data_IF_864873969606
#
_entry.id   IF_864873969606
#
_cell.length_a   1.000
_cell.length_b   1.000
_cell.length_c   1.000
_cell.angle_alpha   90.00
_cell.angle_beta   90.00
_cell.angle_gamma   90.00
#
_symmetry.space_group_name_H-M   'P 1'
#
loop_
_entity.id
_entity.type
_entity.pdbx_description
1 polymer ?
#
# COMPACT_ATOMS: atom_id res chain seq x y z
N UNK A 1 -17.68 -19.79 -7.09
CA UNK A 1 -17.10 -21.26 -7.28
C UNK A 1 -16.43 -21.77 -8.38
N UNK A 2 -17.08 -20.72 -9.07
CA UNK A 2 -15.91 -21.39 -11.39
C UNK A 2 -15.06 -20.44 -11.31
N UNK A 3 -15.00 -18.91 -10.48
CA UNK A 3 -13.59 -18.27 -10.85
C UNK A 3 -12.44 -19.12 -9.55
N UNK A 4 -12.84 -20.07 -8.63
CA UNK A 4 -11.61 -20.56 -8.03
C UNK A 4 -10.97 -21.74 -8.81
N UNK A 5 -12.25 -21.96 -10.02
CA UNK A 5 -11.67 -23.04 -10.77
C UNK A 5 -10.27 -23.05 -12.14
N UNK A 6 -11.06 -21.54 -12.55
CA UNK A 6 -10.57 -20.90 -13.65
C UNK A 6 -8.74 -20.13 -13.53
N UNK A 7 -8.99 -19.55 -12.09
CA UNK A 7 -7.40 -19.15 -11.21
C UNK A 7 -6.81 -20.49 -11.12
N UNK A 8 -7.43 -21.70 -11.21
CA UNK A 8 -6.55 -23.13 -10.63
C UNK A 8 -6.00 -23.92 -11.98
N UNK A 9 -6.93 -23.01 -13.31
CA UNK A 9 -6.20 -23.64 -14.42
C UNK A 9 -4.92 -22.39 -14.74
N UNK A 10 -5.18 -21.25 -14.95
CA UNK A 10 -3.86 -20.31 -14.82
C UNK A 10 -2.64 -20.70 -13.87
N UNK A 11 -2.76 -21.12 -12.66
CA UNK A 11 -2.10 -21.58 -12.03
C UNK A 11 -1.49 -23.54 -12.19
N UNK A 12 -2.08 -23.60 -12.92
CA UNK A 12 -1.35 -25.11 -13.27
C UNK A 12 -0.60 -24.93 -14.62
N UNK A 13 -1.29 -23.89 -15.48
CA UNK A 13 -0.28 -23.57 -16.37
C UNK A 13 0.82 -22.67 -16.09
N UNK A 14 1.43 -22.30 -15.47
CA UNK A 14 2.45 -21.40 -14.59
C UNK A 14 2.82 -22.37 -13.93
N UNK A 15 2.53 -23.24 -13.35
CA UNK A 15 3.60 -24.50 -13.02
C UNK A 15 4.07 -26.09 -13.86
N UNK A 16 3.77 -25.47 -14.86
CA UNK A 16 4.11 -26.75 -15.98
C UNK A 16 5.65 -25.86 -16.46
N UNK A 17 5.87 -24.37 -16.48
CA UNK A 17 6.87 -23.65 -16.47
C UNK A 17 8.75 -24.03 -15.42
N UNK A 18 8.08 -24.61 -14.51
CA UNK A 18 9.37 -25.13 -13.92
C UNK A 18 9.90 -26.33 -14.85
N UNK A 19 11.24 -26.10 -14.84
CA UNK A 19 11.99 -27.51 -15.54
C UNK A 19 12.12 -28.80 -14.76
N UNK A 20 11.55 -29.62 -15.80
CA UNK A 20 10.87 -31.43 -15.25
C UNK A 20 12.26 -31.53 -15.07
N UNK A 21 12.74 -31.24 -14.00
CA UNK A 21 14.35 -31.86 -13.72
C UNK A 21 14.00 -32.62 -12.29
N UNK A 22 12.97 -33.68 -12.45
CA UNK A 22 12.83 -34.93 -11.07
C UNK A 22 11.83 -36.21 -11.65
N UNK A 23 12.21 -36.94 -12.83
CA UNK A 23 11.92 -38.42 -12.68
C UNK A 23 11.98 -39.10 -13.95
N UNK A 24 13.44 -39.10 -14.26
CA UNK A 24 13.67 -40.31 -15.11
C UNK A 24 14.92 -41.25 -14.29
N UNK A 25 14.08 -42.83 -14.79
CA UNK A 25 15.37 -43.65 -14.50
C UNK A 25 16.83 -43.62 -14.71
N UNK A 26 17.79 -43.90 -14.07
CA UNK A 26 19.03 -44.28 -14.45
C UNK A 26 19.23 -44.47 -15.93
N UNK A 27 19.51 -43.96 -16.61
CA UNK A 27 20.35 -44.09 -17.74
C UNK A 27 21.60 -43.90 -18.03
N UNK A 28 22.49 -44.46 -19.07
CA UNK A 28 23.76 -44.21 -18.79
C UNK A 28 24.20 -42.71 -19.23
N UNK A 29 25.51 -42.39 -18.24
CA UNK A 29 26.21 -40.74 -18.43
C UNK A 29 26.74 -41.20 -19.15
N UNK A 30 25.97 -40.31 -20.50
CA UNK A 30 26.58 -39.18 -21.94
C UNK A 30 25.48 -38.46 -22.36
N UNK A 31 24.94 -37.66 -21.71
CA UNK A 31 24.27 -36.66 -21.77
C UNK A 31 25.42 -34.94 -21.63
N UNK A 32 25.88 -34.72 -22.76
CA UNK A 32 26.63 -33.23 -22.88
C UNK A 32 25.67 -32.32 -22.22
N UNK A 33 25.69 -31.64 -21.55
CA UNK A 33 24.72 -30.40 -21.18
C UNK A 33 24.80 -29.23 -22.81
N UNK A 34 23.04 -29.27 -22.99
CA UNK A 34 22.79 -28.71 -24.36
C UNK A 34 23.14 -27.39 -23.97
N UNK A 35 24.35 -27.17 -25.62
CA UNK A 35 24.53 -25.99 -25.94
C UNK A 35 23.68 -24.75 -25.62
N UNK A 36 23.94 -23.08 -25.59
CA UNK A 36 23.77 -22.30 -25.33
C UNK A 36 22.51 -21.91 -26.53
N UNK A 37 23.13 -22.45 -28.26
CA UNK A 37 22.32 -22.37 -29.27
C UNK A 37 20.84 -23.40 -28.76
N UNK A 38 21.13 -24.60 -28.57
CA UNK A 38 20.24 -25.87 -28.33
C UNK A 38 18.90 -25.26 -27.20
N UNK A 39 19.10 -24.41 -26.23
CA UNK A 39 18.58 -23.60 -25.11
C UNK A 39 18.07 -22.81 -25.69
N UNK A 40 18.69 -21.65 -26.50
CA UNK A 40 17.82 -20.76 -27.11
C UNK A 40 16.69 -20.83 -28.01
N UNK A 41 16.85 -22.26 -28.83
CA UNK A 41 16.05 -22.74 -29.91
C UNK A 41 14.92 -23.85 -29.07
N UNK A 42 15.38 -24.40 -28.34
CA UNK A 42 14.11 -24.86 -27.31
C UNK A 42 13.27 -23.65 -26.95
N UNK A 43 14.09 -22.53 -26.21
CA UNK A 43 13.03 -21.50 -25.71
C UNK A 43 12.60 -21.03 -26.75
N UNK A 44 12.96 -20.74 -28.02
CA UNK A 44 11.91 -19.95 -28.99
C UNK A 44 10.69 -21.16 -29.44
N UNK A 45 10.88 -22.10 -29.42
CA UNK A 45 10.05 -23.27 -29.77
C UNK A 45 9.09 -23.15 -28.65
N UNK A 46 9.40 -23.29 -27.54
CA UNK A 46 8.57 -23.21 -26.36
C UNK A 46 7.80 -21.79 -26.41
N UNK A 47 8.33 -20.49 -26.61
CA UNK A 47 7.50 -19.26 -27.16
C UNK A 47 6.67 -19.22 -28.06
N UNK A 48 6.90 -19.58 -29.27
CA UNK A 48 5.63 -20.21 -30.11
C UNK A 48 4.68 -20.77 -29.93
N UNK A 49 4.88 -21.85 -28.84
CA UNK A 49 3.88 -23.05 -28.51
C UNK A 49 3.01 -22.00 -27.34
N UNK A 50 3.70 -21.21 -26.41
CA UNK A 50 2.76 -20.45 -25.49
C UNK A 50 1.92 -19.38 -26.23
N UNK A 51 2.74 -18.57 -27.54
CA UNK A 51 1.88 -17.29 -28.13
C UNK A 51 0.55 -18.01 -28.59
N UNK A 52 0.56 -19.35 -29.21
CA UNK A 52 -0.62 -20.17 -29.83
C UNK A 52 -1.42 -20.70 -28.98
N UNK A 53 -1.01 -21.11 -27.61
CA UNK A 53 -2.09 -21.25 -26.87
C UNK A 53 -2.64 -19.95 -26.12
N UNK A 54 -1.78 -18.99 -26.24
CA UNK A 54 -2.49 -17.58 -25.78
C UNK A 54 -3.51 -17.20 -27.17
N UNK A 55 -3.33 -17.09 -28.52
CA UNK A 55 -3.83 -17.39 -29.02
C UNK A 55 -5.74 -18.14 -29.31
N UNK A 56 -5.23 -19.63 -28.70
CA UNK A 56 -6.62 -19.90 -28.64
C UNK A 56 -7.56 -19.21 -27.39
N UNK A 57 -6.71 -19.03 -26.15
CA UNK A 57 -7.64 -18.61 -25.26
C UNK A 57 -8.14 -17.47 -25.39
N UNK A 58 -7.43 -16.26 -26.50
CA UNK A 58 -8.56 -15.20 -27.11
C UNK A 58 -9.40 -15.46 -27.84
N UNK A 59 -9.78 -16.74 -28.56
CA UNK A 59 -10.25 -16.80 -29.70
C UNK A 59 -11.75 -17.72 -28.55
N UNK A 60 -11.11 -18.34 -28.02
CA UNK A 60 -12.23 -19.26 -26.81
C UNK A 60 -13.36 -18.29 -25.61
N UNK A 61 -11.95 -17.22 -25.37
CA UNK A 61 -13.05 -15.72 -24.38
C UNK A 61 -14.21 -14.95 -25.20
N UNK A 62 -14.15 -15.33 -26.43
CA UNK A 62 -14.43 -14.03 -27.61
C UNK A 62 -16.10 -14.82 -27.08
N UNK A 63 -15.86 -16.12 -26.86
CA UNK A 63 -17.29 -17.04 -27.10
C UNK A 63 -18.00 -16.96 -25.76
N UNK A 64 -17.54 -16.45 -24.68
CA UNK A 64 -18.04 -15.90 -22.95
C UNK A 64 -19.38 -15.02 -23.38
N UNK A 65 -20.59 -15.30 -22.99
CA UNK A 65 -21.45 -14.95 -22.87
C UNK A 65 -20.90 -13.01 -22.08
N UNK A 66 -20.78 -13.55 -20.92
CA UNK A 66 -21.07 -11.83 -19.92
C UNK A 66 -19.25 -11.43 -20.51
N UNK A 67 -19.55 -9.90 -20.83
CA UNK A 67 -18.64 -9.27 -21.00
C UNK A 67 -17.27 -8.71 -20.10
N UNK A 68 -17.97 -9.22 -18.87
CA UNK A 68 -17.08 -8.86 -17.51
C UNK A 68 -15.74 -10.16 -17.99
N UNK A 69 -16.01 -11.18 -18.13
CA UNK A 69 -15.38 -12.36 -18.22
C UNK A 69 -14.80 -12.28 -19.49
N UNK A 70 -14.87 -11.99 -20.79
CA UNK A 70 -14.49 -11.06 -21.58
C UNK A 70 -13.40 -10.33 -21.48
N UNK A 71 -14.00 -9.26 -21.01
CA UNK A 71 -12.82 -7.97 -20.36
C UNK A 71 -11.51 -8.90 -19.79
N UNK A 72 -11.99 -9.54 -18.46
CA UNK A 72 -10.52 -9.97 -17.81
C UNK A 72 -9.61 -10.77 -18.93
N UNK A 73 -10.36 -12.08 -19.48
CA UNK A 73 -9.64 -12.15 -20.48
C UNK A 73 -8.25 -11.79 -21.40
N UNK A 74 -9.58 -10.90 -21.81
CA UNK A 74 -8.50 -9.78 -22.68
C UNK A 74 -7.25 -8.69 -22.58
N UNK A 75 -8.13 -8.52 -20.92
CA UNK A 75 -6.54 -7.56 -20.73
C UNK A 75 -5.19 -8.33 -19.98
N UNK A 76 -5.08 -9.62 -19.64
CA UNK A 76 -4.40 -10.50 -19.24
C UNK A 76 -3.49 -11.32 -21.08
N UNK A 77 -4.69 -11.38 -21.75
CA UNK A 77 -4.13 -11.46 -22.91
C UNK A 77 -3.25 -10.43 -23.62
N UNK A 78 -3.66 -9.07 -23.48
CA UNK A 78 -2.76 -8.16 -24.10
C UNK A 78 -2.15 -7.87 -23.27
N UNK A 79 -1.85 -8.11 -22.18
CA UNK A 79 -0.27 -7.50 -21.62
C UNK A 79 0.50 -8.85 -21.62
N UNK A 80 -0.04 -10.24 -21.90
CA UNK A 80 1.31 -10.99 -22.15
C UNK A 80 1.70 -10.48 -23.85
N UNK A 81 0.76 -10.36 -24.72
CA UNK A 81 1.15 -10.63 -25.84
C UNK A 81 1.76 -9.01 -26.01
N UNK A 82 2.17 -7.94 -25.37
CA UNK A 82 2.35 -6.57 -25.45
C UNK A 82 4.21 -6.40 -26.29
N UNK A 83 4.67 -7.38 -25.60
CA UNK A 83 6.53 -7.71 -25.84
C UNK A 83 6.49 -8.10 -27.50
N UNK A 84 5.83 -8.97 -27.43
CA UNK A 84 5.98 -10.20 -28.78
C UNK A 84 5.06 -9.81 -29.88
N UNK A 85 3.91 -9.37 -30.08
CA UNK A 85 3.30 -8.82 -30.94
C UNK A 85 2.23 -7.27 -30.41
N UNK A 86 2.93 -6.30 -30.11
CA UNK A 86 2.04 -4.84 -29.99
C UNK A 86 1.00 -4.44 -30.69
N UNK A 87 0.73 -4.82 -31.94
CA UNK A 87 -0.55 -4.83 -32.81
C UNK A 87 -1.40 -5.08 -32.86
N UNK A 88 -1.30 -6.52 -32.39
CA UNK A 88 -2.51 -7.53 -31.90
C UNK A 88 -2.96 -7.26 -30.45
N UNK A 89 -1.86 -7.34 -28.98
CA UNK A 89 -1.94 -6.88 -28.10
C UNK A 89 -2.78 -5.37 -27.90
N UNK A 90 -2.28 -4.37 -28.46
CA UNK A 90 -3.67 -3.00 -29.22
C UNK A 90 -4.75 -3.34 -29.44
N UNK A 91 -5.09 -4.39 -30.53
CA UNK A 91 -6.29 -4.80 -31.12
C UNK A 91 -7.45 -5.49 -29.76
N UNK A 92 -6.80 -6.23 -29.17
CA UNK A 92 -7.55 -6.83 -28.01
C UNK A 92 -7.59 -6.08 -26.56
N UNK A 93 -6.66 -5.23 -26.57
CA UNK A 93 -7.38 -4.10 -25.99
C UNK A 93 -8.16 -2.77 -26.15
N UNK A 94 -8.65 -2.87 -27.35
CA UNK A 94 -9.72 -2.07 -28.13
C UNK A 94 -11.07 -3.30 -27.95
N UNK A 95 -10.91 -4.17 -28.18
CA UNK A 95 -11.93 -5.13 -27.89
C UNK A 95 -12.57 -5.19 -26.24
N UNK A 96 -11.47 -5.09 -25.47
CA UNK A 96 -11.13 -4.72 -24.07
C UNK A 96 -12.21 -3.78 -23.75
N UNK A 97 -11.66 -3.01 -24.08
CA UNK A 97 -12.68 -0.91 -23.98
C UNK A 97 -13.98 -1.45 -24.83
N UNK A 98 -14.48 -2.09 -25.37
CA UNK A 98 -15.56 -1.96 -25.97
C UNK A 98 -16.50 -2.92 -24.98
N UNK A 99 -15.56 -4.29 -24.73
CA UNK A 99 -16.69 -4.82 -23.71
C UNK A 99 -17.11 -3.66 -22.13
N UNK A 100 -15.76 -3.36 -22.03
CA UNK A 100 -16.18 -1.73 -20.65
C UNK A 100 -17.41 -1.62 -20.89
N UNK A 101 -16.85 -0.36 -22.69
CA UNK A 101 -18.63 0.38 -22.32
C UNK A 101 -19.41 -0.02 -22.41
N UNK A 102 -19.88 -1.81 -22.85
CA UNK A 102 -20.90 -1.97 -22.71
C UNK A 102 -21.35 -2.70 -21.19
N UNK A 103 -20.43 -2.84 -20.37
CA UNK A 103 -20.73 -2.65 -18.84
C UNK A 103 -21.12 -1.43 -18.29
N UNK A 104 -20.92 -0.54 -18.71
CA UNK A 104 -21.52 0.42 -18.06
C UNK A 104 -22.60 1.18 -18.44
N UNK A 105 -23.13 0.48 -19.99
CA UNK A 105 -24.09 0.67 -20.26
C UNK A 105 -25.40 0.16 -19.91
N UNK A 106 -24.94 -0.84 -19.23
CA UNK A 106 -26.09 -1.85 -18.88
C UNK A 106 -26.86 -0.79 -17.47
N UNK A 107 -28.18 -1.06 -17.85
CA UNK A 107 -28.76 -0.29 -16.99
C UNK A 107 -28.50 -0.29 -15.54
N UNK A 108 -28.42 0.68 -14.11
CA UNK A 108 -28.24 0.37 -13.13
C UNK A 108 -29.80 -0.03 -12.13
N UNK A 109 -30.06 -1.13 -11.69
CA UNK A 109 -30.94 -1.25 -11.06
C UNK A 109 -31.00 -0.74 -9.52
N UNK A 110 -30.83 0.47 -9.65
CA UNK A 110 -30.51 1.54 -8.47
C UNK A 110 -31.33 0.97 -7.19
N UNK A 111 -32.79 0.47 -7.09
CA UNK A 111 -33.09 -0.01 -5.93
C UNK A 111 -33.14 -1.00 -5.51
N UNK A 112 -31.82 -2.09 -6.23
CA UNK A 112 -31.48 -3.60 -5.56
C UNK A 112 -30.66 -2.99 -4.54
N UNK A 113 -30.58 -3.77 -3.41
CA UNK A 113 -29.45 -4.15 -2.38
C UNK A 113 -27.90 -4.15 -3.32
N UNK A 114 -27.76 -4.66 -4.38
CA UNK A 114 -26.91 -4.94 -4.72
C UNK A 114 -26.33 -3.90 -6.32
N UNK A 115 -26.89 -2.97 -5.87
CA UNK A 115 -26.42 -1.76 -6.70
C UNK A 115 -25.10 -1.17 -6.71
N UNK A 116 -24.98 -1.17 -5.08
CA UNK A 116 -23.57 -0.70 -4.79
C UNK A 116 -22.53 -1.55 -5.20
N UNK A 117 -22.56 -3.00 -4.65
CA UNK A 117 -21.45 -3.88 -5.09
C UNK A 117 -21.06 -3.80 -6.46
N UNK A 118 -22.14 -3.66 -7.85
CA UNK A 118 -22.06 -3.89 -9.16
C UNK A 118 -21.36 -2.60 -9.28
N UNK A 119 -21.72 -1.40 -9.08
CA UNK A 119 -21.25 0.20 -9.18
C UNK A 119 -19.67 0.09 -8.93
N UNK A 120 -19.25 -0.47 -7.96
CA UNK A 120 -17.86 -1.17 -7.63
C UNK A 120 -17.00 -1.57 -8.35
N UNK A 121 -17.96 -3.15 -8.39
CA UNK A 121 -17.28 -4.05 -9.50
C UNK A 121 -16.86 -2.99 -10.80
N UNK A 122 -17.78 -2.66 -11.44
CA UNK A 122 -17.54 -1.59 -12.33
C UNK A 122 -16.42 -0.54 -12.00
N UNK A 123 -16.16 0.23 -11.41
CA UNK A 123 -14.96 0.97 -11.26
C UNK A 123 -13.90 0.14 -10.90
N UNK A 124 -13.65 -1.11 -10.48
CA UNK A 124 -12.38 -2.26 -9.92
C UNK A 124 -11.89 -2.72 -11.81
N UNK A 125 -13.22 -3.09 -12.65
CA UNK A 125 -12.78 -3.22 -14.10
C UNK A 125 -12.16 -1.93 -14.92
N UNK A 126 -12.87 -0.90 -14.64
CA UNK A 126 -12.18 0.18 -15.35
C UNK A 126 -11.24 0.66 -14.84
N UNK A 127 -10.54 0.49 -13.67
CA UNK A 127 -9.19 0.70 -12.91
C UNK A 127 -8.22 -0.48 -13.93
N UNK A 128 -8.47 -1.50 -13.46
CA UNK A 128 -7.55 -2.67 -13.90
C UNK A 128 -7.41 -2.32 -15.59
N UNK A 129 -8.20 -2.46 -16.54
CA UNK A 129 -8.30 -2.03 -17.56
C UNK A 129 -7.02 -0.93 -18.42
N UNK A 130 -7.20 0.34 -17.26
CA UNK A 130 -6.91 1.52 -17.62
C UNK A 130 -4.83 1.18 -17.13
N UNK A 131 -4.92 0.82 -16.54
CA UNK A 131 -3.71 0.30 -15.59
C UNK A 131 -2.73 -0.37 -15.85
N UNK A 132 -3.45 -1.77 -17.11
CA UNK A 132 -2.66 -2.86 -17.73
C UNK A 132 -2.55 -1.82 -18.68
N UNK A 133 -3.26 -0.99 -19.30
CA UNK A 133 -2.75 -0.11 -20.72
C UNK A 133 -1.94 0.53 -20.61
N UNK A 134 -1.88 1.94 -19.06
CA UNK A 134 -1.05 2.18 -18.89
C UNK A 134 0.29 1.97 -18.59
N UNK A 135 1.08 0.57 -18.20
CA UNK A 135 2.17 0.04 -18.32
C UNK A 135 2.90 -0.07 -19.55
N UNK A 136 2.00 0.53 -21.05
CA UNK A 136 2.20 0.40 -22.43
C UNK A 136 2.13 1.09 -22.90
N UNK A 137 1.27 2.10 -22.97
CA UNK A 137 0.48 3.03 -23.75
C UNK A 137 0.28 4.00 -22.09
N UNK A 138 1.10 5.04 -22.07
CA UNK A 138 0.63 5.38 -21.35
C UNK A 138 -0.35 6.69 -21.77
N UNK A 139 -0.24 7.10 -23.29
CA UNK A 139 -1.37 7.77 -23.85
C UNK A 139 -2.78 7.18 -24.10
N UNK A 140 -2.88 5.89 -24.67
CA UNK A 140 -4.33 5.68 -24.69
C UNK A 140 -5.25 5.03 -23.61
N UNK A 141 -4.26 5.00 -22.40
CA UNK A 141 -4.62 4.75 -20.98
C UNK A 141 -5.31 6.32 -20.80
N UNK A 142 -4.79 6.90 -20.53
CA UNK A 142 -5.07 8.74 -20.51
C UNK A 142 -6.61 8.95 -21.15
N UNK A 143 -6.17 9.00 -22.42
CA UNK A 143 -7.95 8.75 -23.57
C UNK A 143 -8.90 8.47 -22.57
N UNK A 144 -8.38 6.88 -22.60
CA UNK A 144 -9.63 5.73 -21.84
C UNK A 144 -10.37 6.05 -20.42
N UNK A 145 -9.36 6.80 -19.29
CA UNK A 145 -9.48 7.33 -18.43
C UNK A 145 -10.72 8.37 -18.73
N UNK A 146 -10.03 9.25 -19.63
CA UNK A 146 -11.26 10.36 -19.68
C UNK A 146 -12.47 10.35 -20.51
N UNK A 147 -12.37 9.37 -21.11
CA UNK A 147 -13.87 8.63 -22.19
C UNK A 147 -14.76 8.11 -21.29
N UNK A 148 -13.90 7.29 -20.33
CA UNK A 148 -14.83 6.25 -19.19
C UNK A 148 -15.46 7.23 -17.50
N UNK A 149 -14.77 8.34 -17.57
CA UNK A 149 -15.15 9.11 -16.33
C UNK A 149 -17.00 8.94 -15.91
N UNK A 150 -17.24 8.82 -14.91
CA UNK A 150 -18.16 7.98 -13.95
C UNK A 150 -19.38 9.54 -14.14
N UNK A 151 -20.10 9.53 -14.86
CA UNK A 151 -21.30 10.85 -14.73
C UNK A 151 -21.90 10.77 -13.62
N UNK A 152 -22.11 11.95 -13.16
CA UNK A 152 -22.40 12.36 -11.80
C UNK A 152 -24.04 11.72 -11.63
N UNK A 153 -24.49 11.17 -10.74
CA UNK A 153 -26.17 10.84 -10.57
C UNK A 153 -26.65 11.81 -10.92
N UNK A 154 -27.69 11.20 -11.99
CA UNK A 154 -28.48 12.32 -12.69
C UNK A 154 -29.67 12.77 -11.32
N UNK A 155 -30.02 11.27 -10.66
CA UNK A 155 -30.94 11.53 -9.53
C UNK A 155 -30.49 11.99 -7.70
N UNK A 156 -29.35 11.88 -7.84
CA UNK A 156 -28.38 12.12 -6.38
C UNK A 156 -27.48 12.70 -6.55
N UNK A 157 -27.31 14.54 -6.92
CA UNK A 157 -26.15 14.91 -7.65
C UNK A 157 -25.67 15.13 -6.43
N UNK A 158 -25.69 15.32 -4.97
CA UNK A 158 -25.23 14.88 -4.15
C UNK A 158 -24.47 13.76 -3.13
N UNK A 159 -24.53 12.37 -4.12
CA UNK A 159 -24.41 11.06 -3.82
C UNK A 159 -22.38 11.39 -3.92
N UNK A 160 -21.73 11.20 -2.96
CA UNK A 160 -19.74 11.07 -3.38
C UNK A 160 -20.01 9.98 -4.39
N UNK A 161 -19.02 10.60 -5.62
CA UNK A 161 -18.74 9.82 -6.34
C UNK A 161 -17.72 8.45 -5.55
N UNK A 162 -18.00 7.62 -6.47
CA UNK A 162 -17.17 6.36 -5.92
C UNK A 162 -16.06 6.06 -6.27
N UNK A 163 -15.63 6.82 -7.62
CA UNK A 163 -14.48 7.44 -8.05
C UNK A 163 -13.90 8.59 -7.95
N UNK A 164 -12.84 8.76 -6.98
CA UNK A 164 -11.92 10.35 -6.77
C UNK A 164 -11.20 10.13 -8.45
N UNK A 165 -11.70 10.57 -9.14
CA UNK A 165 -11.08 11.31 -10.59
C UNK A 165 -9.63 11.51 -10.58
N UNK A 166 -9.90 12.67 -9.42
CA UNK A 166 -8.13 13.08 -9.41
C UNK A 166 -7.27 12.37 -8.67
N UNK A 167 -7.52 11.29 -7.96
CA UNK A 167 -6.93 10.68 -7.31
C UNK A 167 -6.69 9.65 -7.93
N UNK A 168 -7.78 9.10 -8.95
CA UNK A 168 -7.05 7.99 -9.89
C UNK A 168 -6.08 8.80 -11.24
N UNK A 169 -6.44 9.79 -11.20
CA UNK A 169 -5.60 10.35 -12.12
C UNK A 169 -4.15 10.79 -11.61
N UNK A 170 -3.54 10.83 -10.66
CA UNK A 170 -2.71 10.84 -10.01
C UNK A 170 -2.02 9.56 -9.44
N UNK A 171 -2.64 8.40 -9.44
CA UNK A 171 -1.87 7.20 -9.39
C UNK A 171 -1.47 6.68 -10.69
N UNK A 172 -2.12 6.86 -11.75
CA UNK A 172 -2.17 6.47 -13.28
C UNK A 172 -0.97 7.25 -13.83
N UNK A 173 -0.52 8.35 -13.56
CA UNK A 173 0.86 9.21 -13.58
C UNK A 173 1.94 8.76 -12.98
N UNK A 174 1.66 7.83 -11.35
CA UNK A 174 2.62 6.92 -11.01
C UNK A 174 3.42 5.81 -11.39
N UNK A 175 1.93 5.30 -12.44
CA UNK A 175 2.14 3.98 -13.28
C UNK A 175 3.20 4.70 -14.89
N UNK A 176 2.79 5.50 -15.59
CA UNK A 176 3.20 6.56 -16.15
C UNK A 176 4.54 6.74 -15.87
N UNK A 177 5.13 7.20 -14.95
CA UNK A 177 6.51 7.78 -14.51
C UNK A 177 7.76 6.49 -14.75
N UNK A 178 7.04 5.17 -14.66
CA UNK A 178 8.27 3.93 -14.77
C UNK A 178 9.00 3.91 -16.47
N UNK A 179 8.01 4.65 -16.99
CA UNK A 179 8.61 4.73 -18.43
C UNK A 179 8.16 6.31 -18.94
N UNK A 180 7.63 7.10 -18.87
CA UNK A 180 8.13 8.38 -18.96
C UNK A 180 8.17 9.51 -18.05
N UNK A 181 8.77 10.14 -17.36
CA UNK A 181 8.89 10.76 -16.05
C UNK A 181 8.47 12.22 -16.33
N UNK A 182 8.28 12.76 -17.24
CA UNK A 182 8.18 14.04 -17.58
C UNK A 182 6.91 14.25 -18.29
N UNK A 183 5.91 12.93 -18.77
CA UNK A 183 4.87 13.23 -18.81
C UNK A 183 3.94 13.14 -17.46
N UNK A 184 5.11 11.92 -16.30
CA UNK A 184 4.03 12.22 -15.23
C UNK A 184 4.23 13.31 -14.27
N UNK A 185 5.06 14.09 -14.58
CA UNK A 185 5.71 15.22 -13.92
C UNK A 185 4.47 16.24 -14.49
N UNK A 186 4.28 16.23 -15.65
CA UNK A 186 2.88 17.08 -16.54
C UNK A 186 1.60 16.92 -16.21
N UNK A 187 1.02 15.70 -15.83
CA UNK A 187 0.15 15.10 -14.86
C UNK A 187 -0.11 15.53 -13.91
N UNK A 188 1.27 15.32 -13.12
CA UNK A 188 0.83 15.77 -11.43
C UNK A 188 0.97 17.48 -11.46
N UNK A 189 1.78 17.97 -12.28
CA UNK A 189 1.81 19.77 -12.27
C UNK A 189 0.06 19.89 -12.45
N UNK A 190 -0.66 19.66 -13.36
CA UNK A 190 -2.24 19.92 -14.00
C UNK A 190 -3.07 19.22 -12.99
N UNK A 191 -2.85 18.51 -12.22
CA UNK A 191 -3.77 17.82 -11.21
C UNK A 191 -3.28 19.00 -9.41
N UNK A 192 -1.76 19.23 -9.47
CA UNK A 192 -1.54 20.07 -8.56
C UNK A 192 -2.37 21.56 -8.81
N UNK A 193 -2.31 21.78 -9.64
CA UNK A 193 -3.51 23.40 -10.24
C UNK A 193 -4.75 22.95 -9.37
N UNK A 194 -5.11 22.20 -9.60
CA UNK A 194 -6.98 21.76 -8.94
C UNK A 194 -6.88 21.38 -7.57
N UNK A 195 -5.89 20.47 -6.97
CA UNK A 195 -6.04 20.41 -5.24
C UNK A 195 -4.60 19.40 -4.88
N UNK A 196 -5.10 19.35 -3.73
CA UNK A 196 -3.44 18.14 -3.64
C UNK A 196 -4.32 16.73 -3.72
N UNK A 197 -3.30 15.58 -3.64
CA UNK A 197 -3.70 13.94 -3.51
C UNK A 197 -2.98 13.30 -2.72
N UNK A 198 -3.51 12.76 -2.00
CA UNK A 198 -2.51 11.76 -0.78
C UNK A 198 -1.87 10.54 -1.91
N UNK A 199 -1.87 10.26 -3.41
CA UNK A 199 -1.03 9.68 -4.04
C UNK A 199 0.06 10.74 -4.65
N UNK A 200 0.46 12.04 -4.40
CA UNK A 200 1.18 12.66 -5.25
C UNK A 200 2.84 12.16 -3.87
N UNK A 201 3.20 11.72 -3.37
CA UNK A 201 4.15 11.06 -2.40
C UNK A 201 4.87 9.73 -3.34
N UNK A 202 3.85 9.15 -3.53
CA UNK A 202 4.09 8.14 -4.37
C UNK A 202 4.45 8.37 -5.86
N UNK A 203 3.89 9.26 -6.31
CA UNK A 203 4.49 9.57 -7.80
C UNK A 203 5.60 10.19 -7.54
N UNK A 204 6.01 11.04 -6.75
CA UNK A 204 7.67 11.68 -6.08
C UNK A 204 8.46 10.67 -6.34
N UNK A 205 8.11 9.31 -5.65
CA UNK A 205 9.41 8.51 -5.40
C UNK A 205 9.11 7.73 -6.63
N UNK A 206 7.88 7.30 -7.55
CA UNK A 206 8.50 6.79 -8.90
C UNK A 206 9.52 7.44 -10.20
N UNK A 207 8.65 8.37 -10.15
CA UNK A 207 9.33 9.90 -10.48
C UNK A 207 11.14 9.80 -10.44
N UNK A 208 11.61 10.18 -8.81
CA UNK A 208 12.85 9.88 -8.63
C UNK A 208 13.43 8.59 -8.70
N UNK A 209 13.15 7.29 -8.85
CA UNK A 209 13.88 6.42 -9.95
C UNK A 209 14.39 6.48 -10.57
N UNK A 210 13.96 7.04 -11.82
CA UNK A 210 13.88 7.68 -13.22
C UNK A 210 14.56 9.10 -13.91
N UNK A 211 13.77 10.06 -12.68
CA UNK A 211 14.36 11.19 -12.85
C UNK A 211 14.61 11.75 -11.68
N UNK A 212 15.54 12.26 -11.14
CA UNK A 212 15.40 12.50 -9.43
C UNK A 212 15.65 13.83 -9.82
N UNK A 213 15.98 14.89 -11.00
CA UNK A 213 15.62 16.35 -10.85
C UNK A 213 14.10 16.91 -10.98
N UNK A 214 13.38 15.93 -12.49
CA UNK A 214 11.58 16.27 -12.17
C UNK A 214 11.76 15.68 -10.83
N UNK A 215 11.92 14.49 -10.08
CA UNK A 215 11.10 14.64 -8.76
C UNK A 215 11.40 15.38 -7.88
N UNK A 216 12.50 15.98 -7.32
CA UNK A 216 12.83 17.30 -7.18
C UNK A 216 11.93 18.84 -7.95
N UNK A 217 11.89 18.63 -8.89
CA UNK A 217 11.35 19.57 -8.80
C UNK A 217 9.74 19.29 -8.66
N UNK A 218 8.91 18.57 -8.99
CA UNK A 218 7.54 18.37 -8.12
C UNK A 218 7.60 18.82 -7.18
N UNK A 219 8.68 18.09 -6.39
CA UNK A 219 8.17 18.40 -4.77
C UNK A 219 8.37 19.98 -4.30
N UNK A 220 9.19 20.83 -5.22
CA UNK A 220 9.85 22.26 -4.83
C UNK A 220 7.93 22.70 -5.46
N UNK A 221 7.34 22.42 -6.56
CA UNK A 221 6.26 22.84 -7.27
C UNK A 221 5.22 22.49 -6.26
N UNK A 222 4.90 21.72 -5.23
CA UNK A 222 4.45 20.88 -4.27
C UNK A 222 4.28 22.05 -2.92
N UNK A 223 5.73 22.18 -2.82
CA UNK A 223 6.31 22.91 -1.53
C UNK A 223 5.65 24.45 -1.67
N UNK A 224 5.70 25.10 -2.84
CA UNK A 224 5.18 26.30 -3.27
C UNK A 224 3.27 26.47 -3.20
N UNK A 225 2.81 25.70 -3.87
CA UNK A 225 1.44 25.41 -3.32
C UNK A 225 1.40 25.28 -1.58
N UNK A 226 1.77 24.09 -1.23
CA UNK A 226 1.45 24.17 0.16
C UNK A 226 2.01 25.69 0.93
N UNK A 227 2.80 26.30 0.85
CA UNK A 227 2.63 27.56 1.22
C UNK A 227 1.81 28.53 1.16
N UNK A 228 1.06 28.87 0.40
CA UNK A 228 -0.41 29.61 -0.02
C UNK A 228 -1.48 29.08 0.77
N UNK A 229 -1.88 27.39 1.22
CA UNK A 229 -2.66 26.95 1.27
C UNK A 229 -2.97 27.01 2.84
N UNK A 230 -4.00 26.45 3.59
CA UNK A 230 -4.43 26.71 4.92
C UNK A 230 -4.04 25.24 5.28
N UNK A 231 -3.10 24.69 5.84
CA UNK A 231 -2.83 23.56 6.01
C UNK A 231 -3.89 22.72 7.39
N UNK A 232 -4.03 23.79 8.45
CA UNK A 232 -5.10 23.22 9.50
C UNK A 232 -6.78 23.16 8.77
N UNK A 233 -6.80 23.70 7.72
CA UNK A 233 -8.25 23.55 6.93
C UNK A 233 -8.25 22.12 5.96
N UNK A 234 -7.14 21.90 5.65
CA UNK A 234 -6.93 21.02 4.41
C UNK A 234 -6.32 19.66 4.70
N UNK A 235 -7.09 18.60 5.30
CA UNK A 235 -6.30 17.34 5.30
C UNK A 235 -5.21 16.70 4.49
N UNK A 236 -5.59 16.74 3.32
CA UNK A 236 -4.87 16.46 2.14
C UNK A 236 -3.60 16.68 1.84
N UNK A 237 -3.80 17.92 2.22
CA UNK A 237 -2.30 19.14 1.81
C UNK A 237 -1.75 18.96 3.17
N UNK A 238 -2.46 18.60 4.29
CA UNK A 238 -0.96 18.35 5.67
C UNK A 238 -0.59 17.17 5.32
N UNK A 239 -1.06 16.01 5.08
CA UNK A 239 -0.75 14.55 5.20
C UNK A 239 0.46 14.74 3.94
N UNK A 240 0.28 15.44 2.87
CA UNK A 240 1.08 15.34 1.24
C UNK A 240 2.50 15.98 1.73
N UNK A 241 2.68 17.43 2.96
CA UNK A 241 3.29 18.04 4.04
C UNK A 241 4.26 17.47 4.57
N UNK A 242 3.60 16.32 5.13
CA UNK A 242 4.15 15.60 6.41
C UNK A 242 4.74 14.66 5.58
N UNK A 243 4.26 13.63 4.92
CA UNK A 243 4.90 12.36 4.10
C UNK A 243 6.41 13.32 2.85
N UNK A 244 6.31 14.59 2.37
CA UNK A 244 7.37 14.83 1.74
C UNK A 244 8.33 15.13 2.71
N UNK A 245 7.99 16.03 4.00
CA UNK A 245 8.78 16.23 5.16
C UNK A 245 10.01 14.89 5.62
N UNK A 246 9.16 14.34 5.48
CA UNK A 246 9.94 12.31 6.27
C UNK A 246 11.01 12.35 4.89
N UNK A 247 10.03 12.17 3.69
CA UNK A 247 10.99 11.54 2.61
C UNK A 247 12.37 12.11 2.30
N UNK A 248 12.17 13.74 2.22
CA UNK A 248 13.05 14.94 2.38
C UNK A 248 14.31 14.76 3.42
N UNK A 249 13.91 14.36 4.54
CA UNK A 249 14.86 14.20 5.60
C UNK A 249 15.34 12.34 5.15
N UNK A 250 14.69 11.45 5.07
CA UNK A 250 15.48 10.39 4.95
C UNK A 250 16.59 9.99 3.98
N UNK A 251 16.21 11.05 2.59
CA UNK A 251 16.88 10.84 1.47
C UNK A 251 18.34 11.47 1.82
N UNK A 252 18.23 13.15 2.71
CA UNK A 252 19.33 13.41 2.92
C UNK A 252 20.06 12.68 4.15
N UNK A 253 19.82 12.09 5.32
CA UNK A 253 20.27 11.17 5.85
C UNK A 253 20.94 9.71 5.10
N UNK A 254 20.54 9.08 4.13
CA UNK A 254 20.62 7.77 3.63
C UNK A 254 22.18 8.49 2.35
N UNK A 255 22.13 10.06 2.30
CA UNK A 255 23.32 10.48 1.53
C UNK A 255 24.36 11.08 2.67
N UNK A 256 24.19 11.04 3.63
CA UNK A 256 25.21 11.40 4.44
C UNK A 256 25.89 10.48 5.14
N UNK A 257 25.20 9.10 5.12
CA UNK A 257 25.64 7.57 5.12
C UNK A 257 26.52 7.15 3.98
N UNK A 258 26.93 7.68 3.15
CA UNK A 258 27.41 7.36 2.07
C UNK A 258 26.88 5.89 1.27
N UNK A 259 25.69 6.06 1.37
CA UNK A 259 24.97 4.92 0.88
C UNK A 259 25.24 5.08 -1.02
N UNK A 260 26.06 4.69 -2.03
CA UNK A 260 25.96 5.00 -3.35
C UNK A 260 25.14 4.88 -4.09
N UNK A 261 24.18 4.19 -3.76
CA UNK A 261 22.62 4.71 -4.58
C UNK A 261 21.95 5.83 -4.18
N UNK A 262 22.14 6.46 -3.12
CA UNK A 262 21.69 7.92 -2.72
C UNK A 262 21.70 9.02 -3.53
N UNK A 263 20.31 8.86 -4.02
CA UNK A 263 19.71 9.69 -5.43
C UNK A 263 19.63 11.22 -5.28
N UNK A 264 19.42 12.22 -6.12
CA UNK A 264 19.79 13.44 -5.21
C UNK A 264 18.67 14.01 -4.37
N UNK A 265 18.70 14.78 -3.41
CA UNK A 265 18.41 15.29 -2.87
C UNK A 265 16.70 15.60 -3.17
N UNK A 266 15.73 15.74 -2.67
CA UNK A 266 13.83 15.78 -2.89
C UNK A 266 13.94 17.53 -2.56
N UNK A 267 14.54 18.00 -1.58
CA UNK A 267 14.61 19.43 -1.48
C UNK A 267 16.38 19.95 -0.81
N UNK A 268 15.94 21.23 -1.05
CA UNK A 268 17.28 21.88 -0.51
C UNK A 268 16.93 22.15 0.49
N UNK A 269 18.53 22.52 1.44
CA UNK A 269 18.13 22.86 2.90
C UNK A 269 17.09 23.76 2.90
N UNK A 270 17.16 24.68 2.63
CA UNK A 270 16.23 26.00 2.72
C UNK A 270 15.05 25.60 2.89
N UNK A 271 14.44 24.54 1.73
CA UNK A 271 13.28 24.74 1.46
C UNK A 271 12.90 23.75 2.48
N UNK A 272 13.59 22.44 3.06
CA UNK A 272 13.39 22.00 4.09
C UNK A 272 13.37 22.39 5.25
N UNK A 273 14.01 23.22 5.29
CA UNK A 273 13.59 24.74 6.72
C UNK A 273 12.43 24.85 6.83
N UNK A 274 12.04 25.83 5.60
CA UNK A 274 10.68 25.91 5.26
C UNK A 274 9.46 25.25 5.39
N UNK A 275 9.45 23.99 5.17
CA UNK A 275 8.82 22.77 5.35
C UNK A 275 8.51 22.26 6.71
N UNK A 276 9.54 22.53 7.43
CA UNK A 276 9.61 22.16 8.51
C UNK A 276 9.29 23.56 9.64
N UNK A 277 8.98 24.70 9.23
CA UNK A 277 8.76 25.56 10.09
C UNK A 277 7.10 26.20 9.65
N UNK A 278 6.72 25.72 8.32
CA UNK A 278 5.11 25.42 8.16
C UNK A 278 4.42 24.30 8.65
N UNK A 279 5.34 23.39 8.55
CA UNK A 279 4.78 21.70 9.77
C UNK A 279 4.50 22.67 11.11
N UNK A 280 5.57 23.00 11.88
CA UNK A 280 5.55 22.94 13.38
C UNK A 280 4.81 24.34 13.51
N UNK A 281 4.66 25.34 12.85
CA UNK A 281 3.58 26.30 13.12
C UNK A 281 2.03 26.00 12.65
N UNK A 282 2.15 25.57 11.78
CA UNK A 282 0.32 24.79 11.36
C UNK A 282 0.18 24.03 12.20
N UNK A 283 0.89 23.07 12.93
CA UNK A 283 1.02 22.16 14.38
C UNK A 283 0.66 23.55 16.07
N UNK A 284 1.04 24.17 15.92
CA UNK A 284 1.22 25.18 17.32
C UNK A 284 -0.12 25.77 17.05
N UNK A 285 -0.78 25.95 15.86
CA UNK A 285 -1.99 27.05 15.52
C UNK A 285 -3.35 26.01 15.17
N UNK A 286 -3.19 24.34 15.38
CA UNK A 286 -4.41 23.63 14.96
C UNK A 286 -4.60 23.64 16.36
N UNK A 287 -6.58 23.17 15.44
CA UNK A 287 -7.84 22.84 16.80
C UNK A 287 -7.27 21.85 17.55
N UNK A 288 -8.21 22.06 18.50
CA UNK A 288 -8.26 20.44 19.31
C UNK A 288 -8.65 19.47 18.65
N UNK A 289 -9.39 19.21 17.67
CA UNK A 289 -9.42 18.34 16.48
C UNK A 289 -8.11 17.97 15.47
N UNK A 290 -7.50 18.45 15.45
CA UNK A 290 -6.39 18.04 14.98
C UNK A 290 -5.35 17.19 15.65
N UNK A 291 -5.93 16.93 16.55
CA UNK A 291 -4.65 15.96 17.82
C UNK A 291 -4.59 14.61 17.49
N UNK A 292 -4.95 14.22 16.36
CA UNK A 292 -4.42 12.92 15.61
C UNK A 292 -3.04 13.12 14.91
N UNK A 293 -2.68 14.49 14.08
CA UNK A 293 -1.59 14.79 13.38
C UNK A 293 -0.83 15.53 14.70
N UNK A 294 -1.28 15.38 16.02
CA UNK A 294 -0.04 15.58 16.93
C UNK A 294 0.83 14.53 17.17
N UNK A 295 0.12 13.11 17.03
CA UNK A 295 0.80 11.80 17.51
C UNK A 295 2.27 11.71 16.32
N UNK A 296 1.40 12.26 14.65
CA UNK A 296 2.42 12.00 13.81
C UNK A 296 3.68 12.85 14.07
N UNK A 297 3.04 14.52 14.38
CA UNK A 297 4.40 15.68 14.46
C UNK A 297 5.32 15.12 15.98
N UNK A 298 4.95 14.27 16.81
CA UNK A 298 5.81 13.56 17.50
C UNK A 298 7.08 13.05 17.12
N UNK A 299 6.70 12.38 16.16
CA UNK A 299 7.11 10.97 15.27
C UNK A 299 8.64 12.08 14.62
N UNK A 300 8.68 12.68 14.64
CA UNK A 300 9.38 13.92 13.23
C UNK A 300 10.20 14.82 14.69
N UNK A 301 9.67 14.88 15.46
CA UNK A 301 9.95 16.12 16.53
C UNK A 301 11.76 16.36 16.20
N UNK A 302 12.81 15.43 16.49
CA UNK A 302 13.98 15.26 16.13
C UNK A 302 14.65 16.05 14.90
N UNK A 303 13.65 15.56 13.90
CA UNK A 303 13.73 16.71 12.52
C UNK A 303 13.46 17.86 12.42
N UNK A 304 12.50 18.11 13.12
CA UNK A 304 12.08 19.46 13.48
C UNK A 304 12.71 20.22 14.73
N UNK A 305 13.43 19.47 15.44
CA UNK A 305 14.63 20.97 16.57
C UNK A 305 15.78 20.89 15.62
N UNK A 306 16.11 20.32 14.28
CA UNK A 306 17.24 20.60 13.30
C UNK A 306 17.03 21.58 12.65
N UNK A 307 15.41 21.85 11.70
CA UNK A 307 15.30 22.10 10.61
C UNK A 307 14.06 23.13 11.45
N UNK A 308 13.70 23.39 12.43
CA UNK A 308 13.18 24.37 12.88
C UNK A 308 12.91 24.50 14.61
N UNK A 309 14.22 24.79 15.26
CA UNK A 309 14.55 24.52 16.67
C UNK A 309 13.37 25.13 17.39
N UNK A 310 13.23 26.63 16.67
CA UNK A 310 12.17 27.02 18.07
C UNK A 310 10.99 26.81 17.96
N UNK A 311 10.07 26.69 16.69
CA UNK A 311 8.98 25.95 16.97
C UNK A 311 8.60 24.53 17.55
N UNK A 312 10.20 23.71 17.18
CA UNK A 312 9.99 22.58 17.83
C UNK A 312 9.93 23.29 19.28
N UNK A 313 10.70 23.89 19.94
CA UNK A 313 10.77 23.98 22.08
C UNK A 313 8.91 24.26 21.73
N UNK A 314 8.25 25.19 21.22
CA UNK A 314 7.38 25.73 21.47
C UNK A 314 6.30 24.14 21.42
N UNK A 315 6.38 23.79 20.43
CA UNK A 315 5.37 22.26 20.26
C UNK A 315 5.55 21.44 21.53
N UNK A 316 6.54 21.40 22.09
CA UNK A 316 7.43 20.86 23.27
C UNK A 316 6.28 21.25 24.61
N UNK A 317 7.05 22.70 24.73
CA UNK A 317 5.97 23.57 25.38
C UNK A 317 4.72 23.43 25.45
N UNK A 318 3.53 23.32 24.64
CA UNK A 318 2.41 23.14 24.46
C UNK A 318 1.50 21.75 24.69
N UNK A 319 2.72 20.81 24.32
CA UNK A 319 2.34 19.08 24.79
C UNK A 319 3.02 18.75 26.26
N UNK A 320 3.57 19.80 27.29
CA UNK A 320 3.71 19.95 28.45
C UNK A 320 2.50 19.91 28.55
N UNK A 321 1.98 18.87 29.76
CA UNK A 321 1.02 18.76 31.04
C UNK A 321 0.72 20.32 31.28
N UNK A 322 -0.12 20.91 31.11
CA UNK A 322 -0.47 22.35 32.55
C UNK A 322 -1.00 21.89 33.92
N UNK A 323 -1.56 20.70 34.04
CA UNK A 323 -2.00 20.55 35.11
C UNK A 323 -1.56 18.94 35.84
N UNK A 324 -1.43 18.97 37.13
CA UNK A 324 -0.67 18.46 37.92
C UNK A 324 -1.23 16.40 37.47
N UNK A 325 -2.60 16.50 37.06
CA UNK A 325 -3.58 15.67 36.45
C UNK A 325 -2.84 14.97 35.25
N UNK A 326 -2.59 16.36 33.96
CA UNK A 326 -2.40 15.88 32.78
C UNK A 326 -0.78 15.33 32.96
N UNK A 327 0.08 16.40 33.80
CA UNK A 327 1.20 15.46 34.39
C UNK A 327 1.82 14.18 34.54
N UNK A 328 0.45 13.71 35.47
CA UNK A 328 0.69 11.81 35.86
C UNK A 328 0.71 10.89 35.19
N UNK A 329 -0.60 11.69 33.89
CA UNK A 329 -1.19 10.87 32.77
C UNK A 329 -0.09 10.89 31.62
N UNK A 330 0.70 12.39 31.43
CA UNK A 330 1.91 11.76 30.36
C UNK A 330 3.40 11.11 31.02
N UNK A 331 3.36 11.38 32.11
CA UNK A 331 4.73 10.57 32.40
C UNK A 331 4.08 9.06 32.38
N UNK A 332 2.75 8.49 32.98
CA UNK A 332 2.65 7.01 33.17
C UNK A 332 2.46 6.45 31.38
N UNK A 333 2.09 7.68 30.17
CA UNK A 333 2.75 7.05 28.83
C UNK A 333 4.26 7.17 28.56
N UNK A 334 4.65 8.24 28.96
CA UNK A 334 6.30 8.28 28.57
C UNK A 334 6.78 6.90 29.39
N UNK A 335 6.75 6.27 30.76
CA UNK A 335 6.91 5.07 31.52
C UNK A 335 6.62 4.05 30.46
N UNK A 336 5.36 4.20 29.99
CA UNK A 336 5.01 2.86 29.24
C UNK A 336 6.23 2.34 27.96
N UNK A 337 5.62 3.94 27.11
CA UNK A 337 6.88 3.52 26.40
C UNK A 337 8.36 3.42 25.99
N UNK A 338 8.70 3.71 26.93
CA UNK A 338 10.14 3.18 27.60
C UNK A 338 10.25 1.83 27.74
N UNK A 339 8.79 1.40 28.52
CA UNK A 339 9.58 -0.19 29.15
C UNK A 339 8.98 -0.90 27.53
N UNK A 340 8.56 -0.43 27.22
CA UNK A 340 8.20 -1.35 25.72
C UNK A 340 9.44 -1.32 25.15
N UNK A 341 10.17 -0.31 24.66
CA UNK A 341 11.10 -0.43 23.80
C UNK A 341 12.09 -0.88 24.45
N UNK A 342 12.94 -0.94 25.71
CA UNK A 342 13.70 -1.68 26.65
C UNK A 342 13.59 -2.22 27.46
N UNK A 343 12.61 -2.12 28.14
CA UNK A 343 11.72 -2.44 29.61
C UNK A 343 11.74 -4.53 29.58
N UNK A 344 12.53 -4.58 31.03
CA UNK A 344 12.02 -6.25 30.98
C UNK A 344 10.79 -6.57 30.66
N UNK A 345 10.00 -7.91 30.85
CA UNK A 345 8.87 -8.51 31.34
C UNK A 345 8.40 -7.64 32.92
N UNK A 346 9.64 -8.30 33.86
CA UNK A 346 9.18 -8.13 35.22
C UNK A 346 9.04 -6.78 35.29
N UNK A 347 9.96 -5.58 34.56
CA UNK A 347 9.57 -4.31 35.02
C UNK A 347 8.50 -3.81 34.30
N UNK A 348 7.83 -4.03 33.23
CA UNK A 348 6.65 -4.01 32.65
C UNK A 348 5.51 -4.49 33.58
N UNK A 349 5.46 -5.40 34.13
CA UNK A 349 4.62 -6.22 35.18
C UNK A 349 4.55 -5.50 36.55
N UNK A 350 5.70 -4.81 36.74
CA UNK A 350 5.76 -3.93 38.13
C UNK A 350 5.22 -2.19 37.90
N UNK A 351 5.30 -1.90 36.64
CA UNK A 351 4.57 -0.80 35.81
C UNK A 351 2.83 -1.10 36.16
N UNK A 352 2.47 -1.92 35.56
CA UNK A 352 1.34 -2.49 35.66
C UNK A 352 0.40 -2.82 36.75
N UNK A 353 1.16 -2.74 38.13
CA UNK A 353 0.67 -2.31 39.78
C UNK A 353 0.70 -1.14 39.84
N UNK A 354 1.06 -0.04 38.97
CA UNK A 354 1.08 1.01 39.70
C UNK A 354 -0.15 1.91 38.58
N UNK A 355 -0.33 1.34 37.30
CA UNK A 355 -0.80 2.24 36.56
C UNK A 355 -2.37 2.64 36.83
N UNK A 356 -2.94 3.06 36.06
CA UNK A 356 -4.33 2.93 36.01
C UNK A 356 -5.52 2.16 35.60
N UNK A 357 -6.25 2.26 36.07
CA UNK A 357 -7.11 0.87 35.32
C UNK A 357 -7.36 0.95 33.48
N UNK A 358 -7.30 1.89 32.89
CA UNK A 358 -6.67 2.17 31.53
C UNK A 358 -5.73 1.58 30.92
N UNK A 359 -4.30 1.88 31.60
CA UNK A 359 -3.23 1.73 31.27
C UNK A 359 -2.79 0.31 31.68
N UNK A 360 -3.28 -0.09 32.50
CA UNK A 360 -2.51 -1.38 32.90
C UNK A 360 -3.09 -2.64 32.21
N UNK A 361 -4.12 -2.43 31.48
CA UNK A 361 -4.66 -3.38 30.22
C UNK A 361 -3.17 -3.50 29.03
N UNK A 362 -2.90 -2.10 29.03
CA UNK A 362 -1.93 -1.56 28.31
C UNK A 362 -0.61 -2.77 28.47
N UNK A 363 -0.15 -2.61 29.46
CA UNK A 363 0.96 -3.12 30.37
C UNK A 363 1.43 -4.34 30.25
N UNK A 364 0.01 -5.37 30.90
CA UNK A 364 0.06 -6.67 30.68
C UNK A 364 -0.25 -6.86 28.98
N UNK A 365 -1.08 -6.76 28.09
CA UNK A 365 -0.67 -7.23 27.22
C UNK A 365 0.74 -6.63 26.39
N UNK A 366 1.26 -5.66 26.29
CA UNK A 366 2.59 -5.78 26.15
C UNK A 366 3.96 -6.47 27.00
N UNK A 367 3.87 -7.06 28.15
CA UNK A 367 4.11 -8.15 28.64
C UNK A 367 3.77 -9.26 28.55
N UNK A 368 2.93 -9.54 27.71
CA UNK A 368 2.54 -11.04 27.25
C UNK A 368 3.19 -11.14 25.65
N UNK A 369 2.95 -10.24 25.14
CA UNK A 369 3.38 -9.92 23.41
C UNK A 369 5.07 -10.19 23.75
N UNK A 370 6.01 -8.92 24.87
CA UNK A 370 7.57 -9.86 24.93
C UNK A 370 7.30 -10.92 25.67
N UNK A 371 7.05 -12.53 26.16
CA UNK A 371 7.56 -13.04 26.45
C UNK A 371 6.79 -14.07 25.48
N UNK A 372 5.64 -13.68 23.89
CA UNK A 372 5.92 -14.46 23.42
C UNK A 372 7.20 -14.60 22.58
N UNK A 373 7.70 -13.19 22.45
CA UNK A 373 8.65 -13.33 21.44
C UNK A 373 10.00 -13.78 21.53
N UNK A 374 10.23 -13.62 23.19
CA UNK A 374 11.45 -14.58 23.86
C UNK A 374 10.83 -16.39 24.03
N UNK A 375 9.59 -16.29 23.46
CA UNK A 375 9.55 -18.31 23.81
C UNK A 375 8.87 -18.42 24.68
N UNK A 376 8.77 -17.78 25.29
CA UNK A 376 7.49 -18.22 26.81
C UNK A 376 5.83 -17.97 26.45
N UNK A 377 5.17 -18.60 25.53
CA UNK A 377 3.72 -18.44 25.11
C UNK A 377 3.11 -18.83 26.41
N UNK A 378 2.65 -19.51 27.12
CA UNK A 378 1.89 -20.28 28.32
C UNK A 378 2.03 -19.26 29.64
N UNK A 379 3.38 -18.59 29.82
CA UNK A 379 3.61 -17.58 30.78
C UNK A 379 3.06 -16.07 30.53
N UNK A 380 2.57 -16.06 28.55
CA UNK A 380 2.13 -15.20 28.11
C UNK A 380 0.13 -15.05 28.55
N UNK A 381 0.09 -16.37 28.01
CA UNK A 381 -1.44 -16.47 28.87
C UNK A 381 -1.72 -16.25 29.99
N UNK A 382 -0.79 -16.72 31.06
CA UNK A 382 -1.36 -16.73 32.26
C UNK A 382 -1.72 -15.32 32.29
N UNK A 383 -0.18 -14.67 32.36
CA UNK A 383 -0.60 -13.36 32.65
C UNK A 383 -2.18 -12.68 32.15
N UNK A 384 -2.59 -12.93 30.98
CA UNK A 384 -3.73 -12.54 30.39
C UNK A 384 -4.82 -12.90 31.34
N UNK A 385 -5.02 -14.35 31.55
CA UNK A 385 -6.19 -14.80 32.13
C UNK A 385 -6.13 -14.45 33.76
N UNK A 386 -4.64 -14.14 34.51
CA UNK A 386 -5.18 -13.78 35.83
C UNK A 386 -5.31 -12.30 35.78
N UNK A 387 -4.73 -11.54 35.29
CA UNK A 387 -4.31 -10.24 35.50
C UNK A 387 -5.73 -9.19 34.52
N UNK A 388 -6.18 -9.51 33.40
CA UNK A 388 -6.86 -9.14 32.99
C UNK A 388 -8.33 -9.71 33.37
N UNK A 389 -9.32 -8.57 33.62
CA UNK A 389 -10.65 -9.20 33.95
C UNK A 389 -11.47 -9.84 33.21
N UNK A 390 -12.08 -10.52 33.69
CA UNK A 390 -13.19 -11.27 32.86
C UNK A 390 -13.95 -10.38 32.03
N UNK A 391 -13.96 -10.22 30.83
CA UNK A 391 -14.23 -8.96 30.12
C UNK A 391 -14.51 -9.58 28.76
N UNK A 392 -15.21 -9.43 27.12
CA UNK A 392 -14.50 -9.43 26.40
C UNK A 392 -13.48 -9.14 25.50
N UNK A 393 -13.20 -8.00 25.81
CA UNK A 393 -11.43 -7.25 25.98
C UNK A 393 -10.57 -8.39 26.19
N UNK A 394 -10.73 -9.32 27.16
CA UNK A 394 -9.79 -10.71 27.34
C UNK A 394 -9.88 -11.50 26.21
N UNK A 395 -10.93 -11.57 25.79
CA UNK A 395 -11.14 -12.70 24.61
C UNK A 395 -10.48 -12.34 23.54
N UNK A 396 -10.62 -10.87 22.90
CA UNK A 396 -9.76 -10.30 21.97
C UNK A 396 -8.65 -10.47 22.05
N UNK A 397 -8.18 -9.97 23.74
CA UNK A 397 -6.68 -9.95 23.52
C UNK A 397 -5.87 -11.34 23.89
N UNK A 398 -6.72 -12.39 23.71
CA UNK A 398 -5.96 -13.63 23.91
C UNK A 398 -5.99 -14.57 22.86
N UNK A 399 -7.42 -14.10 21.64
CA UNK A 399 -7.30 -13.98 20.20
C UNK A 399 -6.00 -13.53 19.33
N UNK A 400 -5.79 -12.03 19.75
CA UNK A 400 -4.57 -11.32 19.14
C UNK A 400 -2.99 -12.29 19.84
N UNK A 401 -2.76 -12.78 20.75
CA UNK A 401 -1.68 -13.41 21.39
C UNK A 401 -1.51 -14.40 20.55
N UNK A 402 -2.84 -15.31 20.25
CA UNK A 402 -2.68 -16.41 19.78
C UNK A 402 -2.09 -16.44 18.67
N UNK A 403 -2.85 -15.13 17.62
CA UNK A 403 -1.99 -14.64 16.37
C UNK A 403 -0.75 -14.42 16.27
N UNK A 404 0.24 -13.55 17.32
CA UNK A 404 0.84 -13.14 17.30
C UNK A 404 2.31 -14.72 17.64
N UNK A 405 1.50 -15.78 18.21
CA UNK A 405 2.52 -16.81 18.75
C UNK A 405 2.93 -17.52 17.35
N UNK A 406 1.72 -17.51 16.63
CA UNK A 406 1.42 -18.52 14.76
C UNK A 406 2.34 -17.44 14.19
N UNK A 407 2.27 -15.78 14.19
CA UNK A 407 3.43 -15.57 13.19
C UNK A 407 4.77 -15.66 13.53
N UNK A 408 5.12 -15.41 14.92
CA UNK A 408 6.53 -15.88 15.77
C UNK A 408 7.16 -17.03 15.52
N UNK A 409 5.74 -18.14 15.49
CA UNK A 409 6.57 -19.64 15.23
C UNK A 409 6.43 -19.69 13.61
N UNK A 410 5.81 -18.91 12.65
CA UNK A 410 6.04 -19.44 11.47
C UNK A 410 7.52 -18.91 11.23
N UNK A 411 7.92 -17.28 11.99
CA UNK A 411 8.92 -16.78 11.34
C UNK A 411 9.81 -17.13 11.82
N UNK A 412 10.14 -18.41 13.10
CA UNK A 412 11.25 -19.08 13.62
C UNK A 412 11.31 -20.09 12.88
N UNK A 413 10.44 -20.84 11.75
CA UNK A 413 10.46 -22.00 11.09
C UNK A 413 10.13 -22.91 11.70
N UNK A 414 9.33 -23.10 12.70
CA UNK A 414 8.23 -24.04 13.50
C UNK A 414 7.33 -24.11 12.47
N UNK A 415 7.28 -24.89 11.72
CA UNK A 415 6.04 -25.29 11.19
C UNK A 415 5.07 -26.24 11.66
N UNK A 416 5.54 -27.31 12.92
CA UNK A 416 4.67 -28.09 13.25
C UNK A 416 3.82 -27.28 14.42
N UNK A 417 4.29 -26.49 15.16
CA UNK A 417 3.89 -25.92 16.10
C UNK A 417 2.58 -25.05 15.26
N UNK A 418 3.35 -24.13 14.14
CA UNK A 418 1.68 -23.53 13.12
C UNK A 418 0.22 -24.28 12.57
N UNK A 419 0.94 -25.66 12.16
CA UNK A 419 0.39 -26.87 12.10
C UNK A 419 -0.35 -27.26 12.70
N UNK A 420 -0.14 -27.53 14.15
CA UNK A 420 -1.03 -27.80 15.35
C UNK A 420 -1.76 -26.70 15.71
N UNK A 421 -1.61 -25.33 15.79
CA UNK A 421 -2.11 -24.08 16.13
C UNK A 421 -3.23 -24.04 14.95
N UNK A 422 -3.45 -23.79 14.22
CA UNK A 422 -4.42 -23.89 12.54
C UNK A 422 -5.53 -24.93 12.45
N UNK A 423 -4.91 -26.34 13.39
CA UNK A 423 -6.12 -26.84 13.46
C UNK A 423 -7.03 -26.86 14.54
N UNK A 424 -6.69 -26.24 15.58
CA UNK A 424 -7.65 -25.37 17.00
C UNK A 424 -8.28 -24.01 16.51
N UNK A 425 -7.42 -23.51 15.67
CA UNK A 425 -8.80 -21.95 15.30
C UNK A 425 -9.65 -22.34 14.54
N UNK A 426 -10.63 -22.92 14.92
CA UNK A 426 -11.56 -23.06 13.76
C UNK A 426 -12.21 -22.10 13.52
N UNK A 427 -11.92 -21.85 12.24
CA UNK A 427 -13.11 -20.46 11.99
C UNK A 427 -14.65 -20.37 12.34
N UNK A 428 -14.92 -19.49 12.90
CA UNK A 428 -16.50 -19.02 13.53
C UNK A 428 -17.06 -18.74 11.81
N UNK A 429 -17.14 -19.83 10.92
CA UNK A 429 -18.51 -19.70 9.76
C UNK A 429 -19.55 -20.66 10.45
N UNK A 430 -20.19 -19.92 11.17
CA UNK A 430 -21.66 -20.69 10.81
C UNK A 430 -22.56 -19.41 9.66
#
# INVERSE_FOLDING_TARGET
MFLKRFIFLILIALLIATPVVAQTPAAPETETKPTKAQQEEAQKNLTAQALELLDSVVKDAERLTLPENRLYASIAAADLLWEHDEQRARTIFKNAVADLRAIFSAPDDEEQPRAYRQKMERAQMREKLIFALARHDARLARDLLAETRPQASQKNPDAPAMENEEEFEIRLAAVVAKHDPAQALEMAQKSLAKGFSNSLPTLITEIQKQDAEAAAKLTSDILTKLKTTKLAENQEASNVAFRIFVMATETKQAKASGDEKSKTPLLGEQSLRELAELLASTALNAPPEFTQQFIEIRSIMPQLEKYAPARAQALKRRSEPETGAEMAEYQSWQEFNELTQSGTVDEILAAAEKATPHMRESYYRQAAFKLVNEGKPDRARQIINERVADSPNRQQLISELDKQILATAAEKGKLEETRKFLSSARTNEE
#
